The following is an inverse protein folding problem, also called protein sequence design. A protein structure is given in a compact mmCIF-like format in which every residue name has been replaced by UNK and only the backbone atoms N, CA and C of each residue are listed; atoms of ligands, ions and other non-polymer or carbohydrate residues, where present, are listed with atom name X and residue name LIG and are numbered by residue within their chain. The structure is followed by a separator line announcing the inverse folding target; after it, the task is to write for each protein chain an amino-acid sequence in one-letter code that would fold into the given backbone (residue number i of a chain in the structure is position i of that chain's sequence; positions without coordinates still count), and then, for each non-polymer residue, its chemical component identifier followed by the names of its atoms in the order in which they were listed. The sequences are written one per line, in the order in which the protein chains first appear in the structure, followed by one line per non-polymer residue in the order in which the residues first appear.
data_IF_270799082122
#
_entry.id   IF_270799082122
#
_cell.length_a   1.000
_cell.length_b   1.000
_cell.length_c   1.000
_cell.angle_alpha   90.00
_cell.angle_beta   90.00
_cell.angle_gamma   90.00
#
_symmetry.space_group_name_H-M   'P 1'
#
loop_
_entity.id
_entity.type
_entity.pdbx_description
1 polymer ?
#
# COMPACT_ATOMS: atom_id res chain seq x y z
N UNK A 1 39.69 -38.31 -18.65
CA UNK A 1 38.37 -37.63 -18.44
C UNK A 1 38.40 -36.77 -17.65
N UNK A 2 39.18 -35.61 -18.53
CA UNK A 2 39.11 -33.98 -18.00
C UNK A 2 38.69 -32.85 -18.76
N UNK A 3 37.31 -32.92 -19.28
CA UNK A 3 37.07 -31.94 -20.27
C UNK A 3 35.32 -31.49 -19.89
N UNK A 4 34.94 -32.26 -18.93
CA UNK A 4 33.28 -31.71 -18.21
C UNK A 4 33.25 -30.59 -17.15
N UNK A 5 34.43 -30.62 -16.52
CA UNK A 5 34.89 -29.24 -15.31
C UNK A 5 34.72 -28.09 -15.77
N UNK A 6 35.22 -27.72 -16.69
CA UNK A 6 35.57 -26.37 -17.44
C UNK A 6 33.95 -25.92 -18.21
N UNK A 7 33.52 -26.68 -18.60
CA UNK A 7 31.78 -26.42 -19.44
C UNK A 7 30.93 -26.00 -18.07
N UNK A 8 30.55 -26.88 -17.12
CA UNK A 8 29.92 -26.65 -16.11
C UNK A 8 30.35 -25.43 -15.42
N UNK A 9 31.57 -24.83 -15.21
CA UNK A 9 31.18 -23.63 -14.46
C UNK A 9 31.23 -22.32 -15.20
N UNK A 10 31.37 -22.48 -16.63
CA UNK A 10 30.92 -21.43 -17.03
C UNK A 10 29.24 -20.81 -17.15
N UNK A 11 29.08 -21.85 -17.49
CA UNK A 11 27.27 -22.04 -17.40
C UNK A 11 26.62 -22.03 -15.95
N UNK A 12 27.26 -22.21 -14.65
CA UNK A 12 26.69 -21.88 -13.55
C UNK A 12 27.09 -20.61 -13.44
N UNK A 13 27.99 -19.75 -14.05
CA UNK A 13 28.89 -18.44 -13.65
C UNK A 13 27.93 -17.71 -14.19
N UNK A 14 27.56 -17.68 -16.24
CA UNK A 14 26.68 -16.93 -16.88
C UNK A 14 25.15 -17.47 -15.95
N UNK A 15 24.54 -18.44 -15.75
CA UNK A 15 23.56 -18.36 -14.96
C UNK A 15 23.13 -17.34 -13.53
N UNK A 16 24.43 -17.49 -12.68
CA UNK A 16 24.23 -16.28 -11.70
C UNK A 16 24.22 -15.35 -12.48
N UNK A 17 25.00 -14.76 -12.92
CA UNK A 17 25.02 -13.78 -13.21
C UNK A 17 23.53 -12.77 -14.28
N UNK A 18 23.13 -14.02 -14.64
CA UNK A 18 21.77 -13.46 -15.60
C UNK A 18 20.90 -13.68 -14.31
N UNK A 19 20.81 -13.86 -13.22
CA UNK A 19 20.07 -14.07 -12.12
C UNK A 19 20.09 -12.87 -11.34
N UNK A 20 21.36 -12.74 -11.12
CA UNK A 20 21.50 -10.90 -10.37
C UNK A 20 21.43 -9.66 -11.23
N UNK A 21 21.36 -10.05 -12.39
CA UNK A 21 20.61 -8.61 -13.60
C UNK A 21 19.51 -9.25 -13.49
N UNK A 22 18.69 -9.74 -13.07
CA UNK A 22 17.47 -10.18 -13.18
C UNK A 22 16.53 -9.34 -11.34
N UNK A 23 17.15 -9.37 -10.70
CA UNK A 23 16.87 -9.08 -9.47
C UNK A 23 17.29 -7.57 -9.41
N UNK A 24 18.59 -6.94 -10.08
CA UNK A 24 18.44 -5.66 -10.31
C UNK A 24 17.31 -4.57 -10.48
N UNK A 25 17.22 -5.48 -12.09
CA UNK A 25 16.13 -4.88 -12.75
C UNK A 25 14.45 -5.36 -12.00
N UNK A 26 14.30 -6.26 -11.54
CA UNK A 26 13.01 -6.35 -10.72
C UNK A 26 12.50 -5.28 -9.40
N UNK A 27 14.09 -4.97 -8.86
CA UNK A 27 14.45 -4.01 -7.95
C UNK A 27 13.94 -2.37 -8.74
N UNK A 28 14.87 -2.06 -9.64
CA UNK A 28 14.49 -0.66 -10.45
C UNK A 28 12.93 -0.54 -10.71
N UNK A 29 12.35 -1.71 -11.71
CA UNK A 29 11.07 -1.62 -11.95
C UNK A 29 10.09 -1.46 -11.27
N UNK A 30 10.20 -2.30 -9.78
CA UNK A 30 9.31 -1.65 -8.38
C UNK A 30 9.64 -0.04 -8.00
N UNK A 31 10.87 0.20 -7.69
CA UNK A 31 10.79 1.61 -7.11
C UNK A 31 10.87 2.75 -7.95
N UNK A 32 10.66 2.38 -9.61
CA UNK A 32 10.00 3.12 -10.55
C UNK A 32 8.39 3.59 -10.50
N UNK A 33 7.98 2.27 -10.09
CA UNK A 33 6.42 2.11 -9.98
C UNK A 33 5.92 2.69 -8.93
N UNK A 34 6.52 2.93 -7.69
CA UNK A 34 6.13 3.27 -6.46
C UNK A 34 5.89 4.62 -6.17
N UNK A 35 5.96 5.49 -7.27
CA UNK A 35 5.36 7.02 -6.91
C UNK A 35 4.08 6.72 -7.19
N UNK A 36 3.85 6.01 -7.96
CA UNK A 36 2.04 6.36 -8.46
C UNK A 36 1.44 5.58 -7.31
N UNK A 37 1.49 4.61 -6.56
CA UNK A 37 1.04 3.96 -5.08
C UNK A 37 0.13 3.10 -5.95
N UNK A 38 0.05 2.39 -7.46
CA UNK A 38 -0.65 1.83 -7.68
C UNK A 38 -0.49 0.29 -7.86
N UNK A 39 -1.20 -1.22 -7.04
CA UNK A 39 -0.74 -2.36 -7.44
C UNK A 39 -0.45 -2.75 -8.33
N UNK A 40 0.93 -3.45 -8.16
CA UNK A 40 1.63 -4.43 -9.23
C UNK A 40 1.29 -5.55 -9.55
N UNK A 41 0.67 -5.66 -10.43
CA UNK A 41 0.79 -7.35 -10.93
C UNK A 41 1.71 -7.81 -11.09
N UNK A 42 1.84 -9.18 -10.62
CA UNK A 42 2.53 -10.33 -11.14
C UNK A 42 2.77 -10.52 -12.49
N UNK A 43 1.77 -10.69 -13.12
CA UNK A 43 2.16 -10.42 -14.69
C UNK A 43 2.77 -9.44 -14.98
N UNK A 44 2.66 -8.26 -14.70
CA UNK A 44 3.71 -7.25 -15.15
C UNK A 44 5.03 -7.28 -14.54
N UNK A 45 5.14 -8.02 -13.83
CA UNK A 45 7.04 -8.87 -13.57
C UNK A 45 6.89 -9.33 -14.12
N UNK A 46 6.74 -10.59 -14.60
CA UNK A 46 6.89 -11.33 -15.54
C UNK A 46 7.39 -10.86 -16.49
N UNK A 47 6.10 -9.83 -17.25
CA UNK A 47 6.59 -9.65 -18.58
C UNK A 47 7.53 -8.47 -18.88
N UNK A 48 7.92 -8.01 -17.66
CA UNK A 48 9.03 -6.98 -17.93
C UNK A 48 10.56 -7.75 -17.38
N UNK A 49 10.56 -8.54 -17.09
CA UNK A 49 11.45 -9.43 -16.33
C UNK A 49 11.83 -10.47 -17.96
N UNK A 50 10.74 -11.25 -18.31
CA UNK A 50 11.10 -11.68 -19.42
C UNK A 50 11.51 -11.03 -20.72
N UNK A 51 11.02 -9.12 -20.96
CA UNK A 51 11.31 -8.64 -21.98
C UNK A 51 12.94 -8.22 -22.27
N UNK A 52 13.05 -7.92 -20.15
CA UNK A 52 14.86 -7.47 -20.03
C UNK A 52 15.78 -8.20 -20.26
N UNK A 53 15.51 -9.33 -19.29
CA UNK A 53 16.91 -10.33 -18.63
C UNK A 53 16.25 -11.70 -19.25
N UNK A 54 15.19 -11.93 -20.51
CA UNK A 54 15.01 -13.14 -20.52
C UNK A 54 14.51 -14.31 -19.44
N UNK A 55 14.14 -13.88 -18.57
CA UNK A 55 14.55 -14.80 -17.27
C UNK A 55 13.50 -16.11 -17.31
N UNK A 56 14.00 -17.04 -17.08
CA UNK A 56 13.17 -18.35 -17.09
C UNK A 56 11.74 -18.16 -16.19
N UNK A 57 10.66 -18.66 -16.50
CA UNK A 57 9.33 -18.89 -15.84
C UNK A 57 9.84 -19.13 -14.20
N UNK A 58 10.15 -20.54 -14.08
CA UNK A 58 10.54 -21.10 -12.64
C UNK A 58 11.84 -20.18 -11.38
N UNK A 59 12.37 -19.20 -12.42
CA UNK A 59 13.01 -18.21 -11.73
C UNK A 59 12.07 -17.18 -11.10
N UNK A 60 10.93 -16.33 -11.78
CA UNK A 60 10.76 -15.31 -11.24
C UNK A 60 10.28 -15.38 -9.99
N UNK A 61 10.01 -16.74 -9.45
CA UNK A 61 9.50 -16.48 -7.59
C UNK A 61 11.05 -16.24 -7.05
N UNK A 62 12.27 -16.85 -7.60
CA UNK A 62 13.26 -16.62 -6.72
C UNK A 62 13.66 -14.77 -7.19
N UNK A 63 13.62 -14.55 -7.85
CA UNK A 63 13.96 -13.00 -8.62
C UNK A 63 12.95 -12.24 -7.55
N UNK A 64 11.45 -12.26 -7.24
CA UNK A 64 10.77 -11.22 -6.29
C UNK A 64 11.13 -11.53 -5.06
N UNK A 65 11.48 -12.26 -4.62
CA UNK A 65 12.20 -13.08 -3.14
C UNK A 65 13.01 -12.24 -2.79
N UNK A 66 14.28 -12.47 -3.90
CA UNK A 66 15.45 -11.77 -3.66
C UNK A 66 15.31 -10.12 -3.53
N UNK A 67 14.08 -9.82 -4.46
CA UNK A 67 14.01 -8.17 -5.11
C UNK A 67 13.71 -7.52 -3.96
N UNK A 68 12.67 -8.19 -3.13
CA UNK A 68 12.50 -8.17 -1.57
C UNK A 68 13.21 -7.75 -0.85
N UNK A 69 14.24 -8.58 -0.69
CA UNK A 69 14.70 -8.20 0.23
C UNK A 69 15.53 -7.36 0.15
N UNK A 70 16.16 -6.95 -1.24
CA UNK A 70 16.96 -5.98 -1.43
C UNK A 70 16.31 -4.22 -1.33
N UNK A 71 14.71 -4.83 -1.93
CA UNK A 71 14.10 -3.49 -1.41
C UNK A 71 14.00 -2.47 -0.14
N UNK A 72 14.01 -3.74 0.82
CA UNK A 72 13.82 -3.70 2.45
C UNK A 72 15.20 -2.95 2.84
N UNK A 73 16.21 -3.74 2.21
CA UNK A 73 17.68 -3.99 3.19
C UNK A 73 18.25 -1.83 2.49
N UNK A 74 17.88 -1.96 1.49
CA UNK A 74 18.25 -0.53 0.34
C UNK A 74 17.56 0.49 -0.04
N UNK A 75 16.21 0.41 0.49
CA UNK A 75 15.28 1.44 -0.19
C UNK A 75 14.03 1.41 0.99
N UNK A 76 14.35 0.72 2.26
CA UNK A 76 13.06 0.76 3.27
C UNK A 76 12.00 0.13 2.54
N UNK A 77 11.88 -0.10 1.28
CA UNK A 77 10.38 -0.93 0.72
C UNK A 77 10.07 -2.58 1.04
N UNK A 78 8.99 -2.68 1.64
CA UNK A 78 8.67 -4.24 1.80
C UNK A 78 7.30 -4.06 0.12
N UNK A 79 7.55 -4.97 -0.23
CA UNK A 79 6.32 -5.76 -1.41
C UNK A 79 5.73 -6.37 0.14
N UNK A 80 4.17 -6.08 -0.03
CA UNK A 80 2.96 -6.82 0.27
C UNK A 80 2.24 -7.49 -0.73
N UNK A 81 2.52 -8.78 -0.87
CA UNK A 81 1.36 -9.39 -1.53
C UNK A 81 -0.11 -9.17 -1.24
N UNK A 82 -1.46 -8.50 -2.00
CA UNK A 82 -2.52 -8.89 -1.99
C UNK A 82 -3.41 -9.53 -3.18
N UNK A 83 -4.26 -10.50 -2.63
CA UNK A 83 -5.38 -10.83 -3.18
C UNK A 83 -6.42 -10.26 -3.94
N UNK A 84 -6.50 -10.54 -5.24
CA UNK A 84 -7.43 -9.80 -6.28
C UNK A 84 -8.17 -10.97 -6.77
N UNK A 85 -9.40 -10.61 -7.63
CA UNK A 85 -9.92 -11.04 -8.72
C UNK A 85 -9.11 -11.31 -9.95
N UNK A 86 -8.36 -10.81 -10.35
CA UNK A 86 -7.35 -10.81 -11.43
C UNK A 86 -6.09 -11.29 -11.39
N UNK A 87 -5.78 -11.83 -9.95
CA UNK A 87 -4.70 -12.82 -9.42
C UNK A 87 -4.16 -12.24 -8.51
N UNK A 88 -2.51 -12.61 -8.34
CA UNK A 88 -1.95 -11.77 -7.30
C UNK A 88 -0.82 -10.50 -7.67
N UNK A 89 -1.32 -9.92 -7.25
CA UNK A 89 -1.16 -7.97 -6.74
C UNK A 89 0.16 -7.87 -6.01
N UNK A 90 0.52 -6.80 -5.71
CA UNK A 90 1.82 -6.22 -4.97
C UNK A 90 1.59 -4.68 -4.77
N UNK A 91 1.39 -4.40 -3.68
CA UNK A 91 1.87 -3.26 -3.11
C UNK A 91 3.05 -3.03 -2.28
N UNK A 92 3.50 -2.12 -2.87
CA UNK A 92 4.45 -1.27 -2.09
C UNK A 92 5.04 -0.39 -1.04
N UNK A 93 5.30 -1.06 0.14
CA UNK A 93 5.15 -0.41 1.40
C UNK A 93 6.65 0.13 1.82
N UNK A 94 6.35 1.39 2.87
CA UNK A 94 7.93 2.15 3.00
C UNK A 94 7.74 1.24 4.64
N UNK A 95 9.13 0.48 4.92
CA UNK A 95 9.19 -0.09 6.20
C UNK A 95 9.61 0.60 7.45
N UNK A 96 10.13 1.70 7.01
CA UNK A 96 10.46 2.65 8.14
C UNK A 96 9.45 3.10 8.94
N UNK A 97 9.27 3.39 10.52
CA UNK A 97 8.30 4.35 11.02
C UNK A 97 8.45 5.54 10.79
N UNK A 98 7.41 5.83 9.79
CA UNK A 98 7.62 7.67 9.50
C UNK A 98 6.34 8.23 10.22
N UNK A 99 7.01 9.47 11.10
CA UNK A 99 6.11 10.25 12.13
C UNK A 99 5.37 10.84 10.87
N UNK A 100 4.72 10.17 9.47
CA UNK A 100 3.71 10.80 8.81
C UNK A 100 3.38 9.87 7.90
N UNK A 101 1.98 10.15 6.90
CA UNK A 101 1.24 9.08 6.16
C UNK A 101 2.45 9.41 5.05
N UNK A 102 3.56 9.14 4.44
CA UNK A 102 4.30 9.16 3.17
C UNK A 102 3.21 8.48 2.21
N UNK A 103 2.01 9.18 2.05
CA UNK A 103 1.57 8.83 0.75
C UNK A 103 2.60 9.63 -0.28
N UNK A 104 3.25 8.89 -1.59
CA UNK A 104 3.70 9.71 -2.50
C UNK A 104 2.53 10.44 -3.01
N UNK A 105 1.46 10.45 -2.80
CA UNK A 105 0.52 11.51 -3.29
C UNK A 105 1.20 13.14 -3.37
N UNK A 106 1.88 13.04 -4.47
CA UNK A 106 2.53 14.55 -4.70
C UNK A 106 2.18 15.63 -4.49
N UNK A 107 0.36 15.76 -4.19
CA UNK A 107 -0.19 16.58 -3.86
C UNK A 107 -0.75 16.86 -2.48
N UNK A 108 -0.04 17.87 -1.57
CA UNK A 108 -0.21 17.86 -0.19
C UNK A 108 -1.71 17.97 0.29
N UNK A 109 -2.71 18.60 -0.98
CA UNK A 109 -4.30 18.24 -0.43
C UNK A 109 -4.89 17.34 -0.77
N UNK A 110 -4.29 16.22 -1.28
CA UNK A 110 -5.06 15.16 -1.39
C UNK A 110 -4.28 14.16 -0.41
N UNK A 111 -3.04 14.45 0.19
CA UNK A 111 -2.36 14.03 1.64
C UNK A 111 -3.42 14.22 2.54
N UNK A 112 -3.52 15.18 3.13
CA UNK A 112 -4.69 15.82 3.88
C UNK A 112 -5.66 15.43 4.02
N UNK A 113 -6.57 15.12 2.73
CA UNK A 113 -8.09 14.52 2.43
C UNK A 113 -7.76 12.67 2.34
N UNK A 114 -7.01 12.49 2.46
CA UNK A 114 -6.12 11.01 2.55
C UNK A 114 -6.63 10.77 4.21
N UNK A 115 -5.45 11.52 4.42
CA UNK A 115 -5.56 11.08 6.30
C UNK A 115 -6.51 11.47 7.18
N UNK A 116 -7.56 12.82 6.26
CA UNK A 116 -8.41 12.71 7.31
C UNK A 116 -9.34 12.03 7.09
N UNK A 117 -10.10 11.39 6.02
CA UNK A 117 -10.46 9.81 5.64
C UNK A 117 -10.64 8.65 6.61
N UNK A 118 -9.54 8.38 6.50
CA UNK A 118 -8.64 7.51 7.26
C UNK A 118 -8.91 7.60 8.87
N UNK A 119 -8.60 9.52 9.67
CA UNK A 119 -8.67 9.40 10.67
C UNK A 119 -10.07 9.06 11.37
N UNK A 120 -10.77 9.81 10.19
CA UNK A 120 -12.28 9.64 10.92
C UNK A 120 -12.68 8.35 10.26
N UNK A 121 -12.66 7.40 9.50
CA UNK A 121 -12.72 5.98 9.59
C UNK A 121 -12.64 5.04 11.04
N UNK A 122 -11.33 5.11 11.07
CA UNK A 122 -10.96 5.06 12.17
C UNK A 122 -11.21 5.44 13.72
N UNK A 123 -11.55 6.70 13.82
CA UNK A 123 -12.42 6.96 15.12
C UNK A 123 -14.00 7.28 14.78
N UNK A 124 -14.45 6.19 13.86
CA UNK A 124 -15.89 5.66 13.51
C UNK A 124 -16.14 4.06 14.04
N UNK A 125 -14.97 3.96 14.32
CA UNK A 125 -14.94 2.00 15.04
C UNK A 125 -15.31 1.33 13.89
N UNK A 126 -15.31 1.65 12.26
CA UNK A 126 -16.24 0.96 11.24
C UNK A 126 -16.72 1.51 10.20
N UNK A 127 -16.95 1.06 9.72
CA UNK A 127 -17.61 1.76 8.03
C UNK A 127 -18.30 2.94 7.54
N UNK A 128 -17.89 3.60 7.48
CA UNK A 128 -18.63 5.37 7.18
C UNK A 128 -19.29 5.24 6.16
N UNK A 129 -20.39 5.79 6.44
CA UNK A 129 -21.20 6.17 5.18
C UNK A 129 -20.90 7.09 4.25
N UNK A 130 -21.11 7.29 3.18
CA UNK A 130 -20.61 8.03 2.10
C UNK A 130 -21.24 9.68 2.43
N UNK A 131 -22.39 9.52 2.89
CA UNK A 131 -23.36 11.10 3.26
C UNK A 131 -22.18 11.77 4.39
N UNK A 132 -21.73 11.02 5.17
CA UNK A 132 -21.15 11.20 6.50
C UNK A 132 -19.52 11.46 6.38
N UNK A 133 -18.97 10.44 5.69
CA UNK A 133 -17.60 10.46 5.37
C UNK A 133 -17.94 12.73 4.34
N UNK A 134 -18.52 12.63 3.38
CA UNK A 134 -18.84 14.08 2.83
C UNK A 134 -18.82 15.10 4.16
N UNK A 135 -19.80 14.89 4.69
CA UNK A 135 -20.02 16.00 5.86
C UNK A 135 -19.16 16.43 6.38
N UNK A 136 -18.90 15.10 7.22
CA UNK A 136 -16.92 15.45 7.49
C UNK A 136 -16.28 16.20 7.02
N UNK A 137 -15.71 15.62 5.87
CA UNK A 137 -14.46 15.97 5.30
C UNK A 137 -14.72 18.05 5.35
N UNK A 138 -16.46 17.62 4.57
CA UNK A 138 -16.70 19.68 4.51
C UNK A 138 -16.54 20.46 5.64
N UNK A 139 -17.09 19.72 6.95
CA UNK A 139 -16.96 20.86 8.47
C UNK A 139 -15.74 20.68 8.60
N UNK A 140 -14.82 20.13 7.65
CA UNK A 140 -12.97 19.90 8.13
C UNK A 140 -12.72 20.95 7.07
N UNK A 141 -13.58 21.69 6.63
CA UNK A 141 -12.69 22.50 5.12
C UNK A 141 -11.87 21.90 4.02
N UNK A 142 -12.14 20.32 4.18
CA UNK A 142 -10.85 19.57 2.97
C UNK A 142 -12.00 19.40 1.73
N UNK A 143 -13.78 19.19 1.76
CA UNK A 143 -14.17 19.13 0.43
C UNK A 143 -15.51 19.89 0.52
N UNK A 144 -15.60 20.94 -0.52
CA UNK A 144 -16.94 21.42 -0.78
C UNK A 144 -18.22 21.05 -0.69
N UNK A 145 -19.20 21.27 -0.58
CA UNK A 145 -20.36 20.79 -1.17
C UNK A 145 -20.63 20.14 -2.47
N UNK A 146 -20.22 20.56 -3.43
CA UNK A 146 -20.11 19.95 -4.78
C UNK A 146 -18.72 19.64 -5.80
N UNK A 147 -17.87 19.53 -4.78
CA UNK A 147 -16.36 19.50 -6.01
C UNK A 147 -16.64 17.31 -5.86
N UNK A 148 -16.66 17.63 -6.55
CA UNK A 148 -16.70 16.42 -7.87
C UNK A 148 -15.15 15.63 -7.67
N UNK A 149 -14.28 16.51 -7.94
CA UNK A 149 -13.34 15.93 -8.41
C UNK A 149 -12.53 15.62 -7.13
N UNK A 150 -12.84 16.07 -5.63
CA UNK A 150 -12.37 15.65 -4.60
C UNK A 150 -13.18 13.86 -4.02
N UNK A 151 -14.46 14.35 -4.29
CA UNK A 151 -15.07 13.08 -4.08
C UNK A 151 -14.60 11.91 -5.22
N UNK A 152 -14.20 12.64 -6.15
CA UNK A 152 -13.66 11.42 -7.48
C UNK A 152 -12.15 10.60 -6.68
N UNK A 153 -11.77 11.67 -6.36
CA UNK A 153 -10.33 11.14 -5.59
C UNK A 153 -10.34 10.09 -4.48
N UNK A 154 -11.21 10.16 -3.91
CA UNK A 154 -11.68 8.74 -2.86
C UNK A 154 -12.48 8.16 -3.46
N UNK A 155 -13.46 8.13 -4.19
CA UNK A 155 -14.13 7.00 -4.65
C UNK A 155 -13.25 6.50 -6.06
N UNK A 156 -12.15 6.87 -6.46
CA UNK A 156 -11.34 6.24 -7.40
C UNK A 156 -10.23 6.48 -7.24
N UNK A 157 -8.81 7.23 -6.79
CA UNK A 157 -7.61 7.29 -6.68
C UNK A 157 -7.13 6.89 -5.53
N UNK A 158 -8.05 6.92 -4.43
CA UNK A 158 -7.54 6.01 -2.96
C UNK A 158 -7.66 4.42 -2.93
N UNK A 159 -9.18 4.34 -3.71
CA UNK A 159 -9.40 2.86 -3.43
C UNK A 159 -8.47 2.06 -4.93
N UNK A 160 -7.78 2.52 -5.86
CA UNK A 160 -6.87 1.75 -6.95
C UNK A 160 -6.01 1.80 -6.05
N UNK A 161 -5.26 3.10 -5.41
CA UNK A 161 -4.26 2.61 -4.53
C UNK A 161 -4.37 1.87 -3.12
N UNK A 162 -5.40 1.12 -3.16
CA UNK A 162 -6.08 0.55 -2.07
C UNK A 162 -5.23 0.78 -0.69
N UNK A 163 -5.50 2.21 -0.27
CA UNK A 163 -5.75 2.70 1.16
C UNK A 163 -7.34 3.02 1.38
N UNK A 164 -8.51 3.11 0.57
CA UNK A 164 -9.91 2.93 1.09
C UNK A 164 -10.77 1.96 0.34
N UNK A 165 -11.63 1.24 0.79
CA UNK A 165 -12.47 0.16 0.37
C UNK A 165 -13.91 0.85 0.50
N UNK A 166 -14.38 1.03 -1.12
CA UNK A 166 -16.02 1.86 -1.23
C UNK A 166 -16.66 0.20 -1.56
N UNK A 167 -17.63 -0.05 -1.02
CA UNK A 167 -18.84 -0.90 -1.34
C UNK A 167 -19.98 -0.71 -0.73
N UNK A 168 -21.13 -1.14 -1.15
CA UNK A 168 -22.44 -0.96 -0.91
C UNK A 168 -22.67 -2.18 0.50
N UNK A 169 -23.74 -1.38 1.59
CA UNK A 169 -23.93 -2.52 2.69
C UNK A 169 -25.32 -2.78 2.66
N UNK A 170 -26.21 -3.58 2.84
CA UNK A 170 -27.67 -3.42 2.74
C UNK A 170 -28.15 -4.28 1.36
N UNK A 171 -29.43 -4.45 1.46
CA UNK A 171 -30.36 -4.91 0.45
C UNK A 171 -31.51 -3.80 -0.21
N UNK A 172 -31.21 -3.71 -1.25
CA UNK A 172 -32.60 -2.76 -2.60
C UNK A 172 -32.36 -0.70 -1.87
N UNK A 173 -33.65 -0.73 -1.80
CA UNK A 173 -33.55 1.12 -1.63
C UNK A 173 -32.80 1.08 -0.51
N UNK A 174 -32.78 0.35 0.78
CA UNK A 174 -31.71 1.00 1.88
C UNK A 174 -30.38 0.45 1.52
N UNK A 175 -29.81 0.30 0.55
CA UNK A 175 -28.51 -0.08 0.03
C UNK A 175 -27.63 1.24 0.46
N UNK A 176 -26.59 1.70 1.10
CA UNK A 176 -25.51 2.74 0.98
C UNK A 176 -24.52 2.29 0.71
N UNK A 177 -23.87 3.05 -0.02
CA UNK A 177 -22.10 3.05 0.08
C UNK A 177 -21.41 3.41 1.64
N UNK A 178 -20.15 2.43 1.28
CA UNK A 178 -19.61 2.96 2.60
C UNK A 178 -18.08 3.14 2.39
N UNK A 179 -17.20 3.69 3.50
CA UNK A 179 -15.66 3.64 3.06
C UNK A 179 -15.06 2.71 4.21
N UNK A 180 -14.32 1.90 3.88
CA UNK A 180 -13.25 1.22 5.36
C UNK A 180 -11.94 1.48 4.57
N UNK A 181 -10.88 1.28 5.53
CA UNK A 181 -9.71 0.95 5.67
C UNK A 181 -9.14 -0.34 4.14
N UNK A 182 -8.58 0.05 3.64
CA UNK A 182 -7.87 -0.93 2.61
C UNK A 182 -6.92 -1.31 2.98
N UNK A 183 -6.16 -2.75 2.81
CA UNK A 183 -4.63 -2.91 2.76
C UNK A 183 -3.59 -2.10 2.70
N UNK A 184 -3.64 -0.93 1.77
CA UNK A 184 -2.50 -0.49 2.25
C UNK A 184 -2.08 0.63 3.05
N UNK A 185 -3.57 1.19 3.57
CA UNK A 185 -3.86 1.83 4.54
C UNK A 185 -3.53 1.32 6.17
N UNK A 186 -3.77 -0.11 5.89
CA UNK A 186 -3.58 -0.79 7.47
C UNK A 186 -1.62 -1.28 7.41
N UNK A 187 -1.26 -1.09 5.81
CA UNK A 187 0.16 -1.60 6.05
C UNK A 187 1.18 -0.11 6.00
N UNK A 188 0.47 1.18 5.63
CA UNK A 188 1.40 2.07 5.94
C UNK A 188 0.92 3.21 7.09
N UNK A 189 -0.62 3.23 7.85
CA UNK A 189 -0.56 4.11 8.69
C UNK A 189 -1.07 3.50 9.93
N UNK A 190 0.11 4.09 10.95
CA UNK A 190 -0.33 2.84 12.45
C UNK A 190 -1.57 3.98 12.75
N UNK A 191 -2.20 3.60 13.19
CA UNK A 191 -3.62 3.67 13.85
C UNK A 191 -3.21 4.79 15.31
N UNK A 192 -2.06 4.26 16.28
CA UNK A 192 -1.37 5.02 17.01
C UNK A 192 -1.41 6.52 16.54
N UNK A 193 -0.62 6.70 15.23
CA UNK A 193 -0.08 8.14 14.79
C UNK A 193 -1.31 8.80 14.86
N UNK A 194 -2.57 8.14 13.89
CA UNK A 194 -3.88 8.95 14.02
C UNK A 194 -4.41 9.31 14.92
N UNK A 195 -4.43 8.49 16.10
CA UNK A 195 -4.75 8.41 17.59
C UNK A 195 -3.83 9.61 18.03
N UNK A 196 -2.77 9.62 18.33
CA UNK A 196 -2.39 10.60 19.05
C UNK A 196 -2.55 12.52 18.06
N UNK A 197 -2.02 12.42 16.51
CA UNK A 197 -2.99 13.66 15.98
C UNK A 197 -4.33 14.14 16.67
N UNK A 198 -4.94 13.17 16.29
CA UNK A 198 -6.41 13.44 17.27
C UNK A 198 -6.18 14.01 18.80
N UNK A 199 -5.62 13.44 19.56
CA UNK A 199 -5.61 13.42 20.67
C UNK A 199 -4.81 15.56 20.99
N UNK A 200 -3.99 15.19 20.35
CA UNK A 200 -2.88 16.67 19.90
C UNK A 200 -4.51 17.93 19.69
N UNK A 201 -5.00 17.57 18.11
CA UNK A 201 -6.36 18.45 18.10
C UNK A 201 -7.33 18.54 19.11
N UNK A 202 -7.95 18.19 20.06
CA UNK A 202 -8.77 17.92 20.68
C UNK A 202 -8.22 18.20 22.47
N UNK A 203 -6.89 18.52 22.56
CA UNK A 203 -6.13 18.69 24.04
C UNK A 203 -6.79 18.16 24.80
N UNK A 204 -6.35 16.27 24.83
CA UNK A 204 -6.75 15.12 25.00
C UNK A 204 -5.71 14.07 25.61
N UNK A 205 -5.75 13.32 26.48
CA UNK A 205 -4.91 12.32 25.91
C UNK A 205 -5.08 11.27 25.16
N UNK A 206 -4.40 10.22 24.34
CA UNK A 206 -4.69 9.34 23.47
C UNK A 206 -5.76 8.00 24.28
N UNK A 207 -5.77 8.03 25.36
CA UNK A 207 -6.61 7.12 26.25
C UNK A 207 -8.32 7.92 26.40
N UNK A 208 -8.43 8.96 26.03
CA UNK A 208 -9.59 9.14 25.56
C UNK A 208 -10.45 8.64 25.07
N UNK A 209 -10.22 8.23 24.26
CA UNK A 209 -10.89 6.96 23.26
C UNK A 209 -10.29 6.09 23.36
N UNK A 210 -11.32 5.03 24.44
CA UNK A 210 -10.54 3.70 24.98
C UNK A 210 -10.36 2.72 24.48
N UNK A 211 -11.33 2.65 22.93
CA UNK A 211 -11.49 1.17 22.46
C UNK A 211 -10.35 1.43 21.16
N UNK A 212 -10.06 3.13 20.23
CA UNK A 212 -9.10 3.11 20.01
C UNK A 212 -7.71 3.15 20.16
N UNK A 213 -7.34 3.26 20.95
CA UNK A 213 -6.29 2.89 22.25
C UNK A 213 -6.00 1.84 22.29
N UNK A 214 -7.09 0.96 23.07
CA UNK A 214 -6.52 -0.29 22.76
C UNK A 214 -5.94 -1.28 22.06
N UNK A 215 -6.97 -0.48 20.45
CA UNK A 215 -6.62 -1.21 19.54
C UNK A 215 -5.34 -1.02 18.83
N UNK A 216 -4.63 0.29 18.95
CA UNK A 216 -3.78 0.79 18.42
C UNK A 216 -2.50 0.03 19.30
N UNK A 217 -2.96 -0.09 20.67
CA UNK A 217 -1.72 -0.74 21.36
C UNK A 217 -1.37 -2.13 21.01
N UNK A 218 -2.53 -2.58 20.39
CA UNK A 218 -2.42 -4.14 20.51
C UNK A 218 -1.32 -4.86 19.00
N UNK A 219 -2.07 -3.85 18.11
CA UNK A 219 -0.84 -3.68 17.12
C UNK A 219 0.35 -3.52 17.09
N UNK A 220 0.40 -2.25 17.62
CA UNK A 220 2.35 -2.03 18.13
C UNK A 220 2.83 -3.01 18.86
N UNK A 221 2.23 -4.02 19.86
CA UNK A 221 2.73 -5.02 20.10
C UNK A 221 2.67 -6.44 19.08
N UNK A 222 2.33 -6.48 17.94
CA UNK A 222 2.05 -7.64 17.60
C UNK A 222 3.19 -7.32 16.48
N UNK A 223 3.99 -6.20 16.50
CA UNK A 223 4.21 -5.97 15.11
C UNK A 223 6.22 -6.24 15.11
#
# INVERSE_FOLDING_TARGET
MMSQRRGNRSTAEESEANLDDAIKECVRFIVCREGSKIPIKRAEIVKHLNTTCQTLANQVNTVIVEANKTLKRVYGYKLVQVEAKSGIQYIVVLTEECDSVQSNVNDPLQRKLLVAALTHIYMSGGPVKEDDMWKFLSEAGLLEENDHVGRKILTHTFIRQMYLKYFKIGEGELARNVFEWGQRALEEVPKLFLLNKMAQAFEKSPDFWCEQYKEATEEVNST
#
